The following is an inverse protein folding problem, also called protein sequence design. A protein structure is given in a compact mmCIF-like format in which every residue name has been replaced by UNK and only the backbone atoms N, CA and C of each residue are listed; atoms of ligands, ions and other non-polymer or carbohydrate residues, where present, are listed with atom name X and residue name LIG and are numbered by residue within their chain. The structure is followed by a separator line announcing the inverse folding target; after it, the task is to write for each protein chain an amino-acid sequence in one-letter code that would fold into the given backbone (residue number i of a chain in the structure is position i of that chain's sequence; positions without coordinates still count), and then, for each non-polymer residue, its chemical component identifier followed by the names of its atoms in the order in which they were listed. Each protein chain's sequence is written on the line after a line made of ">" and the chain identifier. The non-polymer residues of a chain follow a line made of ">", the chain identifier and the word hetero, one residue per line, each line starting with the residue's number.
data_IF_090071283601
#
_entry.id   IF_090071283601
#
_cell.length_a   1.000
_cell.length_b   1.000
_cell.length_c   1.000
_cell.angle_alpha   90.00
_cell.angle_beta   90.00
_cell.angle_gamma   90.00
#
_symmetry.space_group_name_H-M   'P 1'
#
loop_
_entity.id
_entity.type
_entity.pdbx_description
1 polymer ?
#
# COMPACT_ATOMS: atom_id res chain seq x y z
N UNK A 1 -4.57 -4.28 -3.26
CA UNK A 1 -4.18 -2.34 -3.79
C UNK A 1 -2.71 -1.93 -4.38
N UNK A 2 -2.10 -3.26 -5.15
CA UNK A 2 -1.09 -2.74 -5.22
C UNK A 2 -0.74 -1.84 -6.83
N UNK A 3 -1.94 -1.46 -7.20
CA UNK A 3 -1.27 -0.95 -8.71
C UNK A 3 -1.86 0.77 -8.41
N UNK A 4 -2.69 1.02 -7.07
CA UNK A 4 -3.08 2.12 -6.91
C UNK A 4 -1.58 3.26 -5.75
N UNK A 5 -1.50 2.20 -4.79
CA UNK A 5 -0.21 2.74 -3.51
C UNK A 5 0.95 1.28 -3.24
N UNK A 6 0.89 0.68 -4.19
CA UNK A 6 2.32 -0.62 -4.53
C UNK A 6 3.66 0.04 -4.74
N UNK A 7 3.44 1.21 -5.71
CA UNK A 7 4.62 2.15 -6.15
C UNK A 7 5.64 2.93 -4.82
N UNK A 8 4.60 3.10 -3.61
CA UNK A 8 4.83 3.90 -2.54
C UNK A 8 5.35 2.84 -1.05
N UNK A 9 4.73 1.46 -1.04
CA UNK A 9 5.31 0.28 -0.11
C UNK A 9 5.73 -0.53 -0.83
N UNK A 10 6.11 -1.06 -2.08
CA UNK A 10 6.73 -1.95 -2.65
C UNK A 10 7.35 -1.43 -3.83
N UNK A 11 8.52 -1.34 -3.64
CA UNK A 11 9.54 -1.09 -4.79
C UNK A 11 11.34 0.39 -4.72
N UNK A 12 11.96 -0.26 -5.38
CA UNK A 12 12.73 1.12 -5.12
C UNK A 12 12.22 2.34 -5.31
N UNK A 13 11.27 2.75 -5.96
CA UNK A 13 10.96 3.77 -6.52
C UNK A 13 11.40 4.37 -7.84
N UNK A 14 12.70 3.53 -8.08
CA UNK A 14 13.59 3.87 -9.78
C UNK A 14 12.97 3.39 -10.90
N UNK A 15 13.06 4.61 -11.90
CA UNK A 15 13.14 3.87 -13.17
C UNK A 15 14.02 2.28 -13.55
N UNK A 16 13.18 1.70 -14.29
CA UNK A 16 13.73 0.25 -14.93
C UNK A 16 15.15 0.60 -15.18
N UNK A 17 15.27 1.90 -16.46
CA UNK A 17 16.96 1.88 -16.78
C UNK A 17 17.75 2.13 -15.67
N UNK A 18 17.44 3.38 -14.59
CA UNK A 18 17.77 3.70 -13.44
C UNK A 18 18.44 2.48 -12.62
N UNK A 19 17.85 1.51 -12.22
CA UNK A 19 17.71 -0.03 -11.79
C UNK A 19 19.01 -0.88 -12.67
N UNK A 20 19.00 -1.03 -13.78
CA UNK A 20 19.83 -1.31 -15.08
C UNK A 20 21.26 -0.71 -14.40
N UNK A 21 21.31 0.80 -15.08
CA UNK A 21 22.43 1.22 -14.41
C UNK A 21 22.86 0.69 -12.93
N UNK A 22 22.39 1.13 -11.76
CA UNK A 22 23.04 0.42 -10.79
C UNK A 22 23.40 -1.15 -10.55
N UNK A 23 22.44 -1.91 -10.94
CA UNK A 23 23.31 -3.29 -11.44
C UNK A 23 23.93 -3.29 -12.68
N UNK A 24 24.54 -2.66 -12.87
CA UNK A 24 25.78 -2.45 -13.63
C UNK A 24 27.12 -2.17 -13.37
N UNK A 25 26.77 -1.66 -12.17
CA UNK A 25 27.66 -1.16 -11.26
C UNK A 25 28.59 0.36 -11.61
N UNK A 26 27.36 1.05 -11.89
CA UNK A 26 27.99 2.43 -12.00
C UNK A 26 27.89 3.22 -10.56
N UNK A 27 28.99 3.98 -10.21
CA UNK A 27 29.12 4.90 -9.14
C UNK A 27 28.11 5.85 -9.53
N UNK A 28 26.98 5.44 -8.63
CA UNK A 28 25.82 6.21 -8.09
C UNK A 28 25.77 6.85 -6.84
N UNK A 29 26.11 7.78 -6.59
CA UNK A 29 26.03 8.78 -5.06
C UNK A 29 24.53 8.38 -4.22
N UNK A 30 25.13 7.74 -3.37
CA UNK A 30 23.83 7.28 -2.63
C UNK A 30 23.05 8.22 -1.67
N UNK A 31 22.62 9.32 -2.51
CA UNK A 31 21.49 9.99 -1.90
C UNK A 31 20.21 9.27 -2.26
N UNK A 32 19.66 8.75 -1.06
CA UNK A 32 18.58 7.67 -1.22
C UNK A 32 17.53 8.04 -1.21
N UNK A 33 17.35 8.94 -1.87
CA UNK A 33 16.18 10.09 -2.44
C UNK A 33 16.20 9.26 -3.73
N UNK A 34 14.82 8.31 -3.90
CA UNK A 34 14.29 8.30 -4.95
C UNK A 34 13.40 8.80 -5.63
N UNK A 35 12.63 8.17 -6.35
CA UNK A 35 11.63 9.35 -7.12
C UNK A 35 10.86 10.40 -6.16
N UNK A 36 10.87 11.57 -6.70
CA UNK A 36 10.36 12.60 -5.99
C UNK A 36 10.99 13.27 -4.78
N UNK A 37 12.31 12.96 -4.49
CA UNK A 37 13.33 13.37 -3.37
C UNK A 37 12.89 12.97 -2.13
N UNK A 38 12.34 11.72 -2.02
CA UNK A 38 11.77 11.13 -1.01
C UNK A 38 12.80 9.87 -0.54
N UNK A 39 12.63 9.64 0.25
CA UNK A 39 13.82 8.32 0.79
C UNK A 39 12.63 7.52 1.12
N UNK A 40 13.06 6.04 1.53
CA UNK A 40 12.36 4.85 1.56
C UNK A 40 11.14 5.14 2.55
N UNK A 41 11.58 5.81 3.34
CA UNK A 41 10.68 5.69 5.21
C UNK A 41 9.21 6.85 4.58
N UNK A 42 9.97 7.80 4.13
CA UNK A 42 8.64 8.52 3.73
C UNK A 42 7.61 8.18 2.77
N UNK A 43 8.62 7.90 1.55
CA UNK A 43 7.33 7.26 0.48
C UNK A 43 6.62 6.10 1.42
N UNK A 44 7.18 5.21 2.07
CA UNK A 44 6.06 3.91 2.65
C UNK A 44 5.36 4.63 3.57
N UNK A 45 5.53 5.72 4.48
CA UNK A 45 4.56 6.64 5.10
C UNK A 45 3.14 6.99 4.51
N UNK A 46 4.05 7.60 3.60
CA UNK A 46 2.86 8.37 2.28
C UNK A 46 1.72 6.92 1.91
N UNK A 47 2.46 5.92 1.11
CA UNK A 47 1.45 4.83 0.70
C UNK A 47 0.99 3.65 1.86
N UNK A 48 1.05 3.73 2.95
CA UNK A 48 0.38 3.46 4.34
C UNK A 48 -0.75 4.34 4.22
N UNK A 49 -0.68 5.99 4.46
CA UNK A 49 -1.91 6.53 4.89
C UNK A 49 -2.80 6.60 3.77
N UNK A 50 -2.50 6.75 2.17
CA UNK A 50 -3.00 5.87 1.29
C UNK A 50 -3.76 4.98 1.37
N UNK A 51 -3.64 3.58 1.81
CA UNK A 51 -4.06 2.97 1.75
C UNK A 51 -5.01 2.84 2.78
N UNK A 52 -4.86 3.25 4.06
CA UNK A 52 -5.66 3.78 4.80
C UNK A 52 -7.17 4.39 4.85
N UNK A 53 -6.58 5.44 3.51
CA UNK A 53 -7.72 6.34 3.13
C UNK A 53 -8.77 4.85 2.49
N UNK A 54 -7.95 4.48 0.89
CA UNK A 54 -8.57 3.34 0.12
C UNK A 54 -9.41 2.33 1.11
N UNK A 55 -8.71 1.45 2.37
CA UNK A 55 -9.39 0.86 3.19
C UNK A 55 -10.54 1.20 3.99
N UNK A 56 -10.71 2.66 4.34
CA UNK A 56 -12.16 3.30 5.11
C UNK A 56 -12.98 3.46 3.70
N UNK A 57 -12.33 3.84 2.43
CA UNK A 57 -13.66 4.68 1.37
C UNK A 57 -14.01 2.74 0.85
N UNK A 58 -13.68 1.53 1.37
CA UNK A 58 -14.56 0.32 0.56
C UNK A 58 -15.22 -0.26 2.01
N UNK A 59 -14.56 0.09 3.23
CA UNK A 59 -15.91 -0.14 4.43
C UNK A 59 -17.19 0.97 4.09
N UNK A 60 -16.80 2.18 3.81
CA UNK A 60 -18.15 3.11 3.31
C UNK A 60 -18.95 3.04 2.69
N UNK A 61 -18.32 2.50 1.61
CA UNK A 61 -19.43 1.98 0.42
C UNK A 61 -20.14 0.74 0.83
N UNK A 62 -19.38 -0.02 1.07
CA UNK A 62 -20.19 -1.49 1.55
C UNK A 62 -21.32 -1.25 2.76
N UNK A 63 -21.19 -0.13 3.69
CA UNK A 63 -21.90 0.06 4.58
C UNK A 63 -22.96 1.08 3.82
N UNK A 64 -22.71 1.75 2.92
CA UNK A 64 -23.80 2.47 1.82
C UNK A 64 -24.66 1.22 1.32
N UNK A 65 -24.05 0.68 1.10
CA UNK A 65 -25.27 -0.70 0.20
C UNK A 65 -25.86 -1.08 1.13
N UNK A 66 -25.78 -1.12 2.71
CA UNK A 66 -26.94 -1.39 3.30
C UNK A 66 -25.90 -2.92 4.20
N UNK A 67 -24.83 -3.10 4.16
CA UNK A 67 -23.82 -4.21 5.00
C UNK A 67 -23.33 -3.56 6.09
N UNK A 68 -23.00 -4.49 6.71
CA UNK A 68 -22.33 -4.46 8.16
C UNK A 68 -20.78 -5.15 6.98
N UNK A 69 -19.88 -3.97 7.50
CA UNK A 69 -18.31 -3.71 7.05
C UNK A 69 -17.31 -3.94 8.23
N UNK A 70 -16.16 -4.39 8.43
CA UNK A 70 -15.54 -4.74 9.00
C UNK A 70 -14.23 -4.81 8.68
N UNK A 71 -13.19 -4.23 8.50
CA UNK A 71 -11.64 -4.24 8.04
C UNK A 71 -11.12 -5.03 9.53
N UNK A 72 -10.24 -6.35 8.84
CA UNK A 72 -9.39 -7.68 9.51
C UNK A 72 -8.29 -7.31 9.11
N UNK A 73 -7.20 -7.66 9.97
CA UNK A 73 -5.60 -8.12 9.53
C UNK A 73 -5.75 -9.47 9.49
N UNK A 74 -5.31 -9.79 8.54
CA UNK A 74 -5.24 -11.14 8.59
C UNK A 74 -3.91 -12.14 8.43
N UNK A 75 -2.98 -10.70 8.69
CA UNK A 75 -1.33 -11.14 8.50
C UNK A 75 -0.76 -10.01 9.29
N UNK A 76 0.42 -10.12 10.01
CA UNK A 76 1.19 -9.27 10.37
C UNK A 76 1.82 -8.17 9.29
N UNK A 77 2.18 -7.08 9.34
CA UNK A 77 2.75 -5.95 8.41
C UNK A 77 3.98 -6.25 7.70
N UNK A 78 5.06 -7.05 8.63
CA UNK A 78 6.09 -7.38 8.28
C UNK A 78 6.27 -8.77 7.19
N UNK A 79 5.29 -9.16 7.02
CA UNK A 79 4.93 -10.06 6.40
C UNK A 79 4.62 -9.67 4.70
N UNK A 80 2.77 -9.02 4.92
CA UNK A 80 3.18 -8.28 3.82
C UNK A 80 2.53 -7.05 3.97
N UNK A 81 2.46 -5.89 3.55
CA UNK A 81 1.72 -4.99 3.41
C UNK A 81 0.08 -4.78 2.64
N UNK A 82 0.23 -5.71 1.86
CA UNK A 82 -1.70 -6.28 1.84
C UNK A 82 -2.16 -6.57 2.78
N UNK A 83 -1.60 -6.76 3.86
CA UNK A 83 -2.54 -7.32 5.07
C UNK A 83 -4.18 -7.78 5.87
N UNK A 84 -4.66 -6.60 4.52
CA UNK A 84 -6.14 -5.77 5.13
C UNK A 84 -7.01 -6.43 4.24
N UNK A 85 -8.32 -7.00 4.48
CA UNK A 85 -9.28 -8.10 3.87
C UNK A 85 -10.48 -7.18 4.19
N UNK A 86 -12.04 -7.17 3.83
CA UNK A 86 -13.12 -6.54 4.22
C UNK A 86 -14.19 -7.55 4.67
N UNK A 87 -14.46 -7.75 5.58
CA UNK A 87 -15.47 -8.74 6.11
C UNK A 87 -16.91 -8.06 5.51
N UNK A 88 -17.79 -8.56 4.94
CA UNK A 88 -19.41 -7.43 4.81
C UNK A 88 -20.40 -8.68 5.44
N UNK A 89 -20.81 -8.68 6.15
CA UNK A 89 -21.95 -9.42 6.88
C UNK A 89 -23.49 -8.58 6.48
N UNK A 90 -24.13 -9.38 6.17
CA UNK A 90 -25.75 -9.07 5.25
C UNK A 90 -26.56 -8.79 6.67
N UNK A 91 -26.69 -7.96 7.26
CA UNK A 91 -27.96 -6.79 8.47
C UNK A 91 -28.81 -7.84 8.52
N UNK A 92 -29.22 -8.42 7.52
CA UNK A 92 -30.56 -9.87 7.76
C UNK A 92 -30.23 -10.91 8.09
N UNK A 93 -28.69 -11.23 8.10
CA UNK A 93 -27.92 -12.26 8.66
C UNK A 93 -27.56 -12.75 10.04
N UNK A 94 -27.40 -11.45 10.39
CA UNK A 94 -27.42 -11.77 11.92
C UNK A 94 -28.47 -12.01 12.65
N UNK A 95 -28.41 -13.41 12.78
CA UNK A 95 -29.24 -14.44 13.81
C UNK A 95 -27.82 -15.16 14.74
#
# INVERSE_FOLDING_TARGET
>A
MCGLVGWATCGSGLSRNRRDEIASGAIIEQNEKCSYNMNHHERRDIGLICKHLINWGRSKFIEDEGFKSNLHYYVKSDVTLENVCVVAINKNQEK
#
